data_IF_870577519078
#
_entry.id   IF_870577519078
#
_cell.length_a   1.000
_cell.length_b   1.000
_cell.length_c   1.000
_cell.angle_alpha   90.00
_cell.angle_beta   90.00
_cell.angle_gamma   90.00
#
_symmetry.space_group_name_H-M   'P 1'
#
loop_
_entity.id
_entity.type
_entity.pdbx_description
1 polymer ?
#
# COMPACT_ATOMS: atom_id res chain seq x y z
N UNK A 1 20.46 -54.69 48.80
CA UNK A 1 20.66 -55.07 50.21
C UNK A 1 20.81 -54.00 50.76
N UNK A 2 20.32 -53.70 51.86
CA UNK A 2 20.57 -52.79 52.93
C UNK A 2 21.83 -51.93 52.89
N UNK A 3 22.13 -50.64 53.71
CA UNK A 3 20.97 -50.12 54.59
C UNK A 3 21.85 -48.74 54.25
N UNK A 4 20.58 -47.27 54.52
CA UNK A 4 21.38 -46.25 55.49
C UNK A 4 22.74 -45.62 56.58
N UNK A 5 22.68 -44.77 56.10
CA UNK A 5 23.42 -43.44 57.04
C UNK A 5 23.18 -42.10 56.21
N UNK A 6 21.85 -41.27 56.89
CA UNK A 6 21.90 -40.15 57.70
C UNK A 6 23.10 -39.55 58.01
N UNK A 7 22.65 -38.34 57.53
CA UNK A 7 23.24 -37.38 58.05
C UNK A 7 21.68 -36.16 58.15
N UNK A 8 21.11 -35.61 59.46
CA UNK A 8 20.36 -34.65 59.80
C UNK A 8 21.05 -33.60 60.17
N UNK A 9 20.36 -32.49 59.64
CA UNK A 9 20.31 -31.19 60.22
C UNK A 9 19.43 -30.42 60.37
N UNK A 10 18.68 -30.23 60.97
CA UNK A 10 17.96 -29.15 60.82
C UNK A 10 18.64 -27.70 61.67
N UNK A 11 18.02 -26.82 60.91
CA UNK A 11 17.89 -25.30 61.24
C UNK A 11 16.20 -25.33 61.23
N UNK A 12 15.62 -24.84 62.43
CA UNK A 12 14.11 -24.22 62.22
C UNK A 12 14.49 -22.69 62.64
N UNK A 13 13.27 -21.81 62.63
CA UNK A 13 13.05 -20.44 62.91
C UNK A 13 13.18 -19.11 62.36
N UNK A 14 12.63 -18.65 61.39
CA UNK A 14 11.30 -17.52 62.18
C UNK A 14 10.78 -17.11 60.99
N UNK A 15 9.39 -16.89 61.01
CA UNK A 15 8.33 -16.49 60.77
C UNK A 15 8.55 -14.81 60.85
N UNK A 16 8.62 -14.29 59.60
CA UNK A 16 7.40 -12.86 58.81
C UNK A 16 6.91 -13.12 57.98
N UNK A 17 5.68 -13.66 58.02
CA UNK A 17 4.22 -13.97 57.10
C UNK A 17 4.17 -12.25 56.69
N UNK A 18 4.33 -11.87 55.59
CA UNK A 18 3.47 -10.69 55.08
C UNK A 18 2.51 -11.54 54.31
N UNK A 19 1.23 -11.50 55.09
CA UNK A 19 0.12 -11.88 53.64
C UNK A 19 -0.22 -11.34 52.58
N UNK A 20 0.15 -11.58 51.75
CA UNK A 20 0.31 -11.50 50.18
C UNK A 20 -1.22 -11.81 50.27
N UNK A 21 -2.09 -11.31 50.12
CA UNK A 21 -3.47 -12.13 49.93
C UNK A 21 -3.25 -12.45 48.59
N UNK A 22 -3.94 -13.68 48.60
CA UNK A 22 -4.66 -14.85 47.79
C UNK A 22 -5.13 -14.36 46.18
N UNK A 23 -6.18 -13.06 46.52
CA UNK A 23 -7.13 -12.55 45.84
C UNK A 23 -5.92 -11.45 44.43
N UNK A 24 -4.67 -11.01 45.22
CA UNK A 24 -4.10 -10.58 43.83
C UNK A 24 -3.12 -11.04 43.52
N UNK A 25 -2.77 -12.36 43.63
CA UNK A 25 -2.07 -13.34 43.21
C UNK A 25 -2.89 -14.11 41.65
N UNK A 26 -4.68 -14.29 42.14
CA UNK A 26 -5.06 -14.49 41.06
C UNK A 26 -5.84 -13.63 39.97
N UNK A 27 -5.55 -12.32 40.58
CA UNK A 27 -5.89 -11.04 39.38
C UNK A 27 -4.69 -11.25 38.28
N UNK A 28 -3.44 -11.33 38.51
CA UNK A 28 -2.27 -11.53 37.96
C UNK A 28 -1.94 -12.72 37.17
N UNK A 29 -2.15 -13.76 37.80
CA UNK A 29 -2.41 -14.93 36.72
C UNK A 29 -3.26 -14.88 35.80
N UNK A 30 -4.78 -14.29 36.08
CA UNK A 30 -6.09 -14.32 35.40
C UNK A 30 -5.66 -13.06 34.14
N UNK A 31 -4.61 -12.30 34.42
CA UNK A 31 -4.68 -11.18 33.41
C UNK A 31 -3.32 -11.54 32.51
N UNK A 32 -2.14 -12.08 32.85
CA UNK A 32 -1.19 -12.90 32.06
C UNK A 32 -2.00 -14.28 31.37
N UNK A 33 -2.84 -14.62 31.88
CA UNK A 33 -3.43 -15.87 30.69
C UNK A 33 -4.49 -15.26 30.00
N UNK A 34 -5.52 -14.50 30.46
CA UNK A 34 -6.02 -13.56 29.31
C UNK A 34 -5.17 -12.91 28.48
N UNK A 35 -4.18 -12.44 28.78
CA UNK A 35 -3.15 -12.10 27.40
C UNK A 35 -2.19 -12.87 26.69
N UNK A 36 -2.36 -13.84 27.51
CA UNK A 36 -1.72 -14.94 26.70
C UNK A 36 -2.77 -15.72 25.57
N UNK A 37 -4.17 -16.30 26.46
CA UNK A 37 -4.96 -16.65 25.50
C UNK A 37 -5.60 -15.75 24.18
N UNK A 38 -5.45 -14.37 24.52
CA UNK A 38 -6.01 -13.15 23.58
C UNK A 38 -5.02 -13.65 22.55
N UNK A 39 -3.94 -13.35 22.60
CA UNK A 39 -2.28 -13.67 21.68
C UNK A 39 -2.50 -14.64 21.37
N UNK A 40 -3.30 -16.00 22.05
CA UNK A 40 -3.13 -17.31 20.91
C UNK A 40 -4.28 -17.14 20.20
N UNK A 41 -5.42 -16.92 20.72
CA UNK A 41 -6.40 -16.74 19.72
C UNK A 41 -6.15 -15.66 18.17
N UNK A 42 -5.76 -14.74 18.58
CA UNK A 42 -4.89 -13.48 17.41
C UNK A 42 -3.91 -14.32 16.80
N UNK A 43 -3.71 -15.63 17.22
CA UNK A 43 -2.35 -16.19 16.44
C UNK A 43 -3.00 -17.46 15.59
N UNK A 44 -3.93 -18.16 16.44
CA UNK A 44 -4.62 -19.29 15.50
C UNK A 44 -5.70 -18.49 14.57
N UNK A 45 -6.36 -17.79 14.45
CA UNK A 45 -7.46 -16.91 13.18
C UNK A 45 -6.27 -16.82 11.84
N UNK A 46 -5.15 -16.26 12.02
CA UNK A 46 -4.19 -15.97 10.83
C UNK A 46 -2.91 -16.93 11.42
N UNK A 47 -2.87 -17.88 10.57
CA UNK A 47 -1.32 -18.53 10.18
C UNK A 47 -0.37 -18.06 9.53
N UNK A 48 0.37 -17.40 10.17
CA UNK A 48 1.82 -16.58 10.06
C UNK A 48 1.65 -16.41 8.54
N UNK A 49 1.62 -14.85 8.22
CA UNK A 49 1.91 -14.45 7.15
C UNK A 49 3.20 -14.22 7.32
N UNK A 50 3.82 -14.53 7.41
CA UNK A 50 5.58 -14.12 7.80
C UNK A 50 5.81 -13.35 6.17
N UNK A 51 5.09 -12.20 5.40
CA UNK A 51 5.25 -11.51 4.44
C UNK A 51 6.26 -10.07 4.42
N UNK A 52 6.81 -9.80 5.18
CA UNK A 52 7.32 -7.79 5.89
C UNK A 52 8.11 -8.46 7.13
N UNK A 53 9.13 -9.07 7.22
CA UNK A 53 9.71 -9.31 8.49
C UNK A 53 11.02 -7.84 7.91
N UNK A 54 10.56 -6.77 8.53
CA UNK A 54 11.48 -5.32 8.21
C UNK A 54 12.11 -5.72 9.48
N UNK A 55 13.42 -5.67 9.26
CA UNK A 55 14.63 -5.78 10.23
C UNK A 55 14.55 -4.51 11.24
N UNK A 56 14.35 -4.70 12.74
CA UNK A 56 13.91 -4.19 13.58
C UNK A 56 15.09 -2.29 13.70
N UNK A 57 14.62 -1.43 13.47
CA UNK A 57 15.14 -0.30 13.16
C UNK A 57 16.57 -0.39 14.61
N UNK A 58 17.93 -0.31 13.78
CA UNK A 58 18.79 0.11 14.90
C UNK A 58 19.03 1.47 15.53
N UNK A 59 19.82 0.93 16.71
CA UNK A 59 19.12 1.84 17.48
C UNK A 59 20.71 3.41 16.80
N UNK A 60 19.99 4.31 16.99
CA UNK A 60 20.62 5.33 16.08
C UNK A 60 21.71 5.88 16.74
N UNK A 61 21.74 6.06 18.06
CA UNK A 61 22.81 6.67 19.06
C UNK A 61 24.53 5.84 18.87
N UNK A 62 24.00 3.63 18.62
CA UNK A 62 24.79 3.25 19.09
C UNK A 62 25.39 2.53 17.33
N UNK A 63 24.81 3.17 16.79
CA UNK A 63 25.34 2.47 15.04
C UNK A 63 24.57 3.47 14.62
N UNK A 64 25.53 4.38 14.12
CA UNK A 64 24.83 5.37 13.36
C UNK A 64 24.65 5.18 11.53
N UNK A 65 26.12 4.23 11.36
CA UNK A 65 25.93 3.89 9.74
C UNK A 65 25.06 2.85 9.58
N UNK A 66 25.09 2.02 10.72
CA UNK A 66 23.91 1.04 10.20
C UNK A 66 22.43 1.31 10.54
N UNK A 67 22.48 2.18 11.04
CA UNK A 67 20.89 3.42 10.80
C UNK A 67 20.53 3.90 9.93
N UNK A 68 21.65 4.51 9.07
CA UNK A 68 21.56 5.35 8.10
C UNK A 68 21.49 4.46 7.10
N UNK A 69 21.76 3.48 6.74
CA UNK A 69 21.79 2.12 5.64
C UNK A 69 20.40 1.76 5.71
N UNK A 70 20.46 1.53 6.63
CA UNK A 70 18.60 0.70 7.08
C UNK A 70 17.57 2.09 6.61
N UNK A 71 17.34 3.10 7.02
CA UNK A 71 16.70 4.30 6.77
C UNK A 71 16.79 4.16 4.73
N UNK A 72 18.26 4.13 4.36
CA UNK A 72 18.18 4.52 3.09
C UNK A 72 17.66 3.04 2.30
N UNK A 73 17.91 2.22 3.02
CA UNK A 73 16.82 0.82 2.45
C UNK A 73 15.52 0.84 2.34
N UNK A 74 14.94 1.37 3.46
CA UNK A 74 13.95 1.69 3.92
C UNK A 74 12.94 2.77 2.74
N UNK A 75 13.79 3.61 2.33
CA UNK A 75 13.03 4.70 1.55
C UNK A 75 13.00 4.26 0.16
N UNK A 76 14.47 4.28 -0.09
CA UNK A 76 14.54 3.46 -1.49
C UNK A 76 13.56 2.53 -1.64
N UNK A 77 12.95 1.73 -0.74
CA UNK A 77 11.86 0.44 -0.77
C UNK A 77 10.67 0.62 -1.06
N UNK A 78 10.53 1.90 -0.18
CA UNK A 78 9.41 2.58 -0.54
C UNK A 78 9.27 3.36 -1.68
N UNK A 79 9.90 3.64 -2.26
CA UNK A 79 9.81 4.80 -3.17
C UNK A 79 9.88 3.58 -4.75
N UNK A 80 10.44 2.55 -4.46
CA UNK A 80 10.38 1.55 -5.32
C UNK A 80 9.34 0.83 -5.75
N UNK A 81 8.31 1.09 -4.27
CA UNK A 81 6.87 0.37 -4.07
C UNK A 81 6.11 1.04 -4.70
N UNK A 82 6.48 2.55 -4.03
CA UNK A 82 5.19 3.40 -5.02
C UNK A 82 5.56 3.77 -6.39
N UNK A 83 6.64 3.72 -6.83
CA UNK A 83 6.72 3.65 -8.67
C UNK A 83 6.35 2.62 -8.74
N UNK A 84 6.20 1.58 -8.51
CA UNK A 84 6.03 0.08 -8.94
C UNK A 84 4.39 -0.01 -8.74
N UNK A 85 3.56 0.37 -7.85
CA UNK A 85 2.06 0.27 -7.63
C UNK A 85 1.61 2.09 -8.80
N UNK A 86 2.30 2.77 -8.96
CA UNK A 86 1.66 4.10 -9.78
C UNK A 86 2.10 3.66 -11.06
N UNK A 87 3.02 2.85 -11.60
CA UNK A 87 2.77 2.06 -12.97
C UNK A 87 1.96 0.74 -13.40
N UNK A 88 1.59 0.28 -12.31
CA UNK A 88 0.64 -0.91 -11.91
C UNK A 88 -0.99 0.04 -12.15
N UNK A 89 -1.24 0.98 -11.39
CA UNK A 89 -1.97 1.79 -11.17
C UNK A 89 -2.64 2.33 -13.06
N UNK A 90 -1.21 2.58 -13.52
CA UNK A 90 -1.37 3.43 -14.69
C UNK A 90 -1.86 2.78 -15.82
N UNK A 91 -2.16 1.52 -15.94
CA UNK A 91 -2.67 0.53 -16.88
C UNK A 91 -4.34 0.34 -16.56
N UNK A 92 -5.10 0.59 -17.34
CA UNK A 92 -6.56 0.27 -16.99
C UNK A 92 -6.76 -1.15 -16.90
N UNK A 93 -7.65 -1.71 -16.02
CA UNK A 93 -8.24 -3.03 -15.46
C UNK A 93 -6.63 -4.00 -14.52
N UNK A 94 -5.53 -3.51 -15.12
CA UNK A 94 -4.03 -3.60 -13.67
C UNK A 94 -4.31 -2.80 -12.66
N UNK A 95 -5.08 -1.64 -12.58
CA UNK A 95 -5.36 -0.16 -11.35
C UNK A 95 -5.94 -1.64 -10.23
N UNK A 96 -6.88 -2.57 -10.94
CA UNK A 96 -7.24 -3.14 -9.86
C UNK A 96 -6.87 -3.67 -8.76
N UNK A 97 -5.44 -4.36 -9.40
CA UNK A 97 -4.98 -5.03 -8.52
C UNK A 97 -4.06 -4.30 -7.41
N UNK A 98 -3.78 -2.86 -8.30
CA UNK A 98 -3.42 -1.53 -7.43
C UNK A 98 -3.99 -1.66 -6.33
N UNK A 99 -4.90 -1.15 -6.42
CA UNK A 99 -6.37 -1.02 -5.63
C UNK A 99 -6.47 -2.33 -4.07
N UNK A 100 -6.25 -3.56 -4.90
CA UNK A 100 -6.27 -4.72 -3.78
C UNK A 100 -5.41 -4.39 -2.97
N UNK A 101 -3.94 -4.46 -3.79
CA UNK A 101 -2.68 -4.52 -2.68
C UNK A 101 -3.57 -3.30 -1.64
N UNK A 102 -3.50 -1.95 -1.73
CA UNK A 102 -3.57 -1.12 -1.02
C UNK A 102 -4.90 -1.62 -0.17
N UNK A 103 -5.68 -1.97 -0.62
CA UNK A 103 -6.82 -2.78 0.54
C UNK A 103 -6.66 -4.05 1.41
N UNK A 104 -5.82 -4.95 0.62
CA UNK A 104 -5.05 -6.03 1.79
C UNK A 104 -4.04 -5.51 2.75
N UNK A 105 -3.07 -4.62 2.56
CA UNK A 105 -2.48 -3.09 3.41
C UNK A 105 -3.46 -2.47 4.17
N UNK A 106 -4.29 -1.95 4.14
CA UNK A 106 -5.57 -1.95 5.10
C UNK A 106 -6.09 -2.81 6.02
N UNK A 107 -6.24 -3.96 5.41
CA UNK A 107 -7.07 -4.48 6.09
C UNK A 107 -6.12 -5.66 7.03
N UNK A 108 -4.69 -5.97 6.60
CA UNK A 108 -3.64 -6.45 7.35
C UNK A 108 -3.50 -5.30 8.85
N UNK A 109 -3.47 -3.94 8.68
CA UNK A 109 -3.32 -3.17 9.74
C UNK A 109 -4.13 -2.95 10.76
N UNK A 110 -5.45 -3.18 10.31
CA UNK A 110 -7.03 -3.80 10.76
C UNK A 110 -6.99 -4.40 11.50
N UNK A 111 -6.21 -5.62 11.38
CA UNK A 111 -6.29 -6.62 11.98
C UNK A 111 -5.31 -7.19 12.83
N UNK A 112 -3.66 -6.49 12.56
CA UNK A 112 -3.16 -6.88 13.18
C UNK A 112 -2.20 -5.58 14.11
N UNK A 113 -2.80 -4.67 13.69
CA UNK A 113 -2.51 -3.06 14.56
C UNK A 113 -0.60 -2.75 14.06
N UNK A 114 -0.15 -3.64 13.53
CA UNK A 114 1.22 -3.49 13.33
C UNK A 114 1.34 -2.63 11.95
N UNK A 115 1.82 -1.29 12.04
CA UNK A 115 1.92 -0.35 10.74
C UNK A 115 3.14 -1.35 9.90
N UNK A 116 4.26 -1.79 10.72
CA UNK A 116 5.63 -2.51 10.21
C UNK A 116 5.21 -4.01 9.16
N UNK A 117 3.87 -4.60 9.52
CA UNK A 117 3.51 -5.52 8.94
C UNK A 117 2.65 -5.13 7.70
N UNK A 118 2.30 -3.27 7.28
CA UNK A 118 1.60 -3.23 6.54
C UNK A 118 2.46 -3.50 5.07
N UNK A 119 3.55 -3.49 4.88
CA UNK A 119 4.73 -4.17 3.67
C UNK A 119 4.88 -4.83 3.24
N UNK A 120 3.89 -5.87 2.50
CA UNK A 120 4.30 -7.28 2.19
C UNK A 120 5.81 -6.98 1.05
N UNK A 121 4.93 -6.28 0.06
CA UNK A 121 5.91 -6.33 -1.15
C UNK A 121 7.09 -5.57 -1.06
N UNK A 122 7.58 -4.99 0.49
CA UNK A 122 9.06 -4.21 0.44
C UNK A 122 10.00 -5.19 1.02
N UNK A 123 9.75 -6.51 1.11
CA UNK A 123 10.77 -7.13 0.78
C UNK A 123 11.16 -7.39 -1.05
N UNK A 124 10.21 -7.22 -1.24
CA UNK A 124 10.76 -7.92 -3.10
C UNK A 124 10.55 -6.36 -3.79
N UNK A 125 10.56 -5.09 -3.21
CA UNK A 125 10.43 -3.80 -4.38
C UNK A 125 11.84 -3.03 -4.34
N UNK A 126 12.57 -3.10 -2.88
CA UNK A 126 13.87 -2.83 -3.65
C UNK A 126 14.93 -3.47 -4.75
N UNK A 127 14.99 -5.26 -4.88
CA UNK A 127 15.31 -5.72 -5.47
C UNK A 127 14.39 -5.49 -7.23
N UNK A 128 13.43 -5.39 -7.52
CA UNK A 128 12.89 -4.75 -8.83
C UNK A 128 13.46 -3.37 -8.92
N UNK A 129 13.55 -2.74 -7.76
CA UNK A 129 14.17 -1.35 -8.47
C UNK A 129 15.77 -1.28 -9.17
N UNK A 130 16.61 -2.46 -8.41
CA UNK A 130 17.93 -2.27 -8.53
C UNK A 130 18.11 -3.21 -9.91
N UNK A 131 17.30 -4.24 -10.65
CA UNK A 131 17.02 -4.78 -11.79
C UNK A 131 16.74 -3.45 -12.79
N UNK A 132 15.57 -2.59 -12.52
CA UNK A 132 15.17 -1.34 -13.45
C UNK A 132 16.43 -0.56 -13.81
N UNK A 133 16.58 -0.42 -12.58
CA UNK A 133 18.34 0.80 -12.64
C UNK A 133 19.32 0.12 -13.37
N UNK A 134 19.42 -1.53 -13.19
CA UNK A 134 20.56 -1.72 -13.36
C UNK A 134 20.29 -2.05 -15.01
N UNK A 135 19.51 -2.11 -15.43
CA UNK A 135 18.51 -2.13 -17.09
C UNK A 135 19.05 -1.12 -17.54
N UNK A 136 18.64 -0.06 -16.80
CA UNK A 136 18.70 1.71 -17.84
C UNK A 136 20.23 2.29 -17.61
N UNK A 137 20.96 1.50 -16.90
CA UNK A 137 22.17 2.00 -16.59
C UNK A 137 23.21 1.26 -17.93
N UNK A 138 22.60 0.03 -18.06
CA UNK A 138 23.65 -0.22 -19.50
C UNK A 138 22.58 -0.06 -20.53
N UNK A 139 21.86 0.35 -20.66
CA UNK A 139 21.28 0.92 -21.58
C UNK A 139 21.34 2.50 -22.59
N UNK A 140 22.05 2.99 -21.55
CA UNK A 140 22.19 4.58 -21.88
C UNK A 140 23.79 4.24 -22.64
N UNK A 141 24.78 3.75 -22.87
CA UNK A 141 25.84 3.47 -23.49
C UNK A 141 25.10 2.89 -24.82
N UNK A 142 24.31 1.73 -24.76
CA UNK A 142 23.79 1.11 -26.11
C UNK A 142 22.85 2.94 -26.49
N UNK A 143 22.47 3.27 -26.00
CA UNK A 143 21.14 4.32 -26.75
C UNK A 143 22.26 5.44 -27.00
N UNK A 144 23.15 5.92 -26.37
CA UNK A 144 24.35 6.44 -27.01
C UNK A 144 24.99 5.90 -28.41
N UNK A 145 25.74 4.77 -28.55
CA UNK A 145 25.66 3.90 -29.81
C UNK A 145 24.88 4.07 -30.63
N UNK A 146 23.61 3.81 -30.64
CA UNK A 146 22.89 3.55 -31.69
C UNK A 146 22.35 4.85 -31.60
N UNK A 147 22.32 6.06 -30.90
CA UNK A 147 21.82 7.42 -31.80
C UNK A 147 23.53 7.99 -32.50
N UNK A 148 24.24 7.75 -31.98
CA UNK A 148 25.83 7.84 -33.15
C UNK A 148 25.48 7.61 -34.42
N UNK A 149 25.04 6.19 -34.66
CA UNK A 149 24.79 5.38 -35.77
C UNK A 149 23.92 5.96 -36.24
N UNK A 150 22.76 6.26 -35.95
CA UNK A 150 21.78 6.79 -37.03
C UNK A 150 22.29 7.86 -37.25
N UNK A 151 22.75 8.94 -36.26
CA UNK A 151 23.28 10.44 -37.15
C UNK A 151 24.51 10.33 -38.32
N UNK A 152 25.58 8.85 -38.20
CA UNK A 152 26.17 8.61 -38.93
C UNK A 152 26.03 8.18 -40.55
N UNK A 153 24.56 7.22 -40.36
CA UNK A 153 23.80 7.08 -41.22
C UNK A 153 23.21 8.73 -41.95
N UNK A 154 22.79 9.86 -41.12
CA UNK A 154 22.37 10.67 -41.97
C UNK A 154 22.96 11.38 -42.40
N UNK A 155 24.56 11.56 -42.15
CA UNK A 155 25.64 12.36 -42.94
C UNK A 155 26.25 11.87 -44.06
N UNK A 156 26.71 10.59 -43.85
CA UNK A 156 27.35 9.71 -44.99
C UNK A 156 26.72 8.55 -45.21
N UNK A 157 25.38 8.33 -46.24
CA UNK A 157 25.11 6.71 -45.62
C UNK A 157 26.23 5.83 -46.59
N UNK A 158 26.73 4.71 -46.07
CA UNK A 158 27.41 3.75 -46.46
C UNK A 158 28.65 4.26 -46.04
N UNK A 159 29.23 4.74 -45.94
CA UNK A 159 30.79 5.36 -45.38
C UNK A 159 31.06 4.36 -44.34
N UNK A 160 32.32 4.60 -44.17
CA UNK A 160 33.25 3.12 -43.21
C UNK A 160 32.86 4.31 -41.60
N UNK A 161 32.61 5.16 -41.59
CA UNK A 161 32.23 5.51 -40.32
C UNK A 161 30.24 4.96 -40.07
N UNK A 162 29.57 4.90 -40.58
CA UNK A 162 28.19 4.75 -40.75
C UNK A 162 28.47 2.72 -40.48
N UNK A 163 28.80 2.35 -41.28
CA UNK A 163 29.38 0.36 -41.31
C UNK A 163 29.75 0.09 -39.68
N UNK A 164 31.02 1.14 -39.52
CA UNK A 164 31.81 0.42 -37.85
C UNK A 164 30.41 0.72 -36.84
N UNK A 165 29.83 2.03 -37.01
CA UNK A 165 29.18 1.88 -36.01
C UNK A 165 28.05 1.41 -35.23
N UNK A 166 27.18 0.99 -36.78
CA UNK A 166 26.49 0.05 -36.87
C UNK A 166 26.59 -1.45 -36.56
N UNK A 167 28.15 -1.91 -36.89
CA UNK A 167 28.45 -3.20 -36.09
C UNK A 167 28.84 -2.64 -34.95
N UNK A 168 29.00 -2.34 -34.43
CA UNK A 168 29.72 -2.01 -33.00
C UNK A 168 27.99 -1.68 -32.30
N UNK A 169 27.28 -0.74 -32.88
CA UNK A 169 26.14 -1.11 -32.37
C UNK A 169 25.66 -2.64 -31.62
N UNK A 170 25.57 -3.40 -32.52
CA UNK A 170 24.98 -4.70 -33.22
C UNK A 170 26.01 -5.61 -31.68
N UNK A 171 27.24 -5.50 -32.12
CA UNK A 171 27.92 -6.68 -30.82
C UNK A 171 27.60 -5.87 -29.50
N UNK A 172 27.45 -4.57 -29.34
CA UNK A 172 27.23 -4.12 -28.22
C UNK A 172 25.82 -4.35 -27.63
N UNK A 173 25.17 -4.40 -28.14
CA UNK A 173 23.37 -4.82 -28.23
C UNK A 173 23.32 -6.68 -27.75
N UNK A 174 24.25 -7.71 -28.78
CA UNK A 174 24.16 -8.96 -28.33
C UNK A 174 24.98 -9.43 -27.11
N UNK A 175 25.94 -8.40 -26.62
CA UNK A 175 26.99 -8.22 -25.34
C UNK A 175 26.18 -7.92 -24.45
N UNK A 176 25.19 -6.63 -24.76
CA UNK A 176 24.82 -6.29 -23.43
C UNK A 176 23.40 -7.14 -23.04
N UNK A 177 22.82 -7.47 -23.74
CA UNK A 177 21.58 -8.29 -23.98
C UNK A 177 22.08 -9.67 -22.85
N UNK A 178 23.20 -10.65 -23.66
CA UNK A 178 23.77 -11.29 -22.95
C UNK A 178 24.07 -11.14 -21.20
N UNK A 179 24.62 -10.33 -21.06
CA UNK A 179 24.59 -9.54 -19.66
C UNK A 179 23.88 -9.64 -18.46
N UNK A 180 22.58 -8.45 -19.53
CA UNK A 180 21.57 -8.45 -18.53
C UNK A 180 20.76 -9.71 -18.17
N UNK A 181 20.48 -10.65 -19.33
CA UNK A 181 19.98 -12.22 -19.06
C UNK A 181 20.74 -12.75 -17.83
N UNK A 182 21.89 -12.63 -18.06
CA UNK A 182 22.90 -13.23 -16.81
C UNK A 182 22.61 -12.89 -15.43
N UNK A 183 22.42 -11.10 -15.41
CA UNK A 183 22.68 -10.42 -14.18
C UNK A 183 21.17 -10.85 -13.64
N UNK A 184 20.11 -10.85 -14.55
CA UNK A 184 18.77 -11.38 -13.96
C UNK A 184 18.45 -13.10 -13.21
N UNK A 185 18.95 -13.83 -14.36
CA UNK A 185 19.46 -14.87 -13.83
C UNK A 185 20.27 -15.15 -12.05
N UNK A 186 21.17 -14.56 -12.15
CA UNK A 186 21.67 -14.41 -10.73
C UNK A 186 21.13 -14.14 -9.93
N UNK A 187 19.63 -13.43 -9.66
CA UNK A 187 19.13 -12.65 -8.50
C UNK A 187 18.78 -11.39 -8.82
N UNK A 188 19.73 -10.76 -9.65
CA UNK A 188 19.30 -9.17 -10.33
C UNK A 188 19.50 -7.91 -8.86
N UNK A 189 20.75 -8.49 -8.33
CA UNK A 189 21.13 -7.23 -7.09
C UNK A 189 21.95 -6.35 -7.66
N UNK A 190 22.15 -5.34 -7.11
CA UNK A 190 23.24 -4.28 -7.90
C UNK A 190 24.48 -4.49 -8.25
N UNK A 191 24.97 -5.16 -7.75
CA UNK A 191 26.80 -6.04 -7.23
C UNK A 191 26.57 -6.92 -8.80
N UNK A 192 25.33 -7.61 -9.36
CA UNK A 192 25.52 -8.42 -10.29
C UNK A 192 25.50 -7.69 -11.91
N UNK A 193 25.13 -6.40 -11.90
CA UNK A 193 25.10 -5.41 -12.56
C UNK A 193 26.33 -5.07 -13.42
N UNK A 194 27.26 -5.05 -12.33
CA UNK A 194 28.65 -4.48 -12.17
C UNK A 194 29.63 -5.09 -12.41
N UNK A 195 29.16 -6.75 -12.41
CA UNK A 195 30.56 -7.56 -12.53
C UNK A 195 29.95 -8.34 -13.73
N UNK A 196 30.38 -8.48 -15.34
CA UNK A 196 29.69 -9.48 -16.27
C UNK A 196 30.48 -10.58 -15.86
N UNK A 197 31.66 -10.68 -16.06
CA UNK A 197 32.66 -11.79 -15.86
C UNK A 197 32.29 -12.68 -14.47
N UNK A 198 31.76 -12.47 -13.72
CA UNK A 198 31.71 -13.12 -12.44
C UNK A 198 30.08 -13.95 -13.06
N UNK A 199 29.52 -13.18 -13.42
CA UNK A 199 27.39 -13.64 -13.92
C UNK A 199 28.20 -14.93 -15.04
N UNK A 200 28.96 -14.44 -15.85
CA UNK A 200 29.30 -15.79 -16.97
C UNK A 200 29.85 -17.01 -16.42
N UNK A 201 30.82 -16.84 -15.29
CA UNK A 201 31.63 -18.17 -15.03
C UNK A 201 30.14 -19.08 -13.72
N UNK A 202 29.16 -17.94 -13.08
CA UNK A 202 28.63 -18.58 -12.54
C UNK A 202 27.47 -19.80 -13.50
N UNK A 203 27.34 -19.15 -13.95
CA UNK A 203 26.20 -19.84 -15.07
C UNK A 203 26.48 -20.53 -15.61
N UNK A 204 28.00 -21.04 -15.92
CA UNK A 204 28.31 -21.97 -16.59
C UNK A 204 28.40 -23.55 -15.50
N UNK A 205 28.77 -22.46 -14.26
CA UNK A 205 29.59 -23.58 -12.97
C UNK A 205 27.47 -24.49 -12.31
N UNK A 206 26.43 -23.45 -12.84
CA UNK A 206 25.22 -23.58 -12.61
C UNK A 206 24.69 -25.03 -13.70
N UNK A 207 24.66 -24.61 -14.88
CA UNK A 207 24.77 -25.33 -16.12
C UNK A 207 25.20 -26.53 -16.22
N UNK A 208 26.53 -26.44 -15.87
CA UNK A 208 27.58 -28.09 -15.24
C UNK A 208 26.89 -28.65 -14.37
N UNK A 209 25.55 -28.12 -13.08
CA UNK A 209 25.33 -28.63 -12.23
C UNK A 209 24.52 -29.33 -12.58
N UNK A 210 23.27 -29.16 -13.89
CA UNK A 210 22.46 -30.02 -14.03
C UNK A 210 21.38 -28.80 -13.07
N UNK A 211 19.85 -29.26 -13.51
CA UNK A 211 18.80 -28.75 -13.16
C UNK A 211 18.01 -27.47 -13.10
N UNK A 212 18.88 -26.35 -13.55
CA UNK A 212 18.93 -24.93 -13.57
C UNK A 212 17.19 -24.48 -13.77
N UNK A 213 16.66 -25.32 -15.36
CA UNK A 213 15.57 -25.02 -15.67
C UNK A 213 14.26 -25.32 -14.84
N UNK A 214 14.24 -26.41 -13.61
CA UNK A 214 13.18 -26.56 -12.93
C UNK A 214 13.54 -25.46 -11.63
N UNK A 215 15.04 -25.54 -11.40
CA UNK A 215 14.95 -24.52 -10.13
C UNK A 215 14.46 -22.67 -10.77
N UNK A 216 14.90 -23.00 -11.67
CA UNK A 216 14.22 -21.30 -12.14
C UNK A 216 12.32 -21.31 -12.52
N UNK A 217 12.10 -22.19 -13.06
CA UNK A 217 10.69 -22.64 -13.37
C UNK A 217 9.86 -22.11 -12.01
N UNK A 218 10.34 -23.01 -10.93
CA UNK A 218 10.34 -23.18 -9.46
C UNK A 218 10.04 -21.38 -8.48
N UNK A 219 11.18 -20.62 -8.86
CA UNK A 219 11.37 -19.47 -8.60
C UNK A 219 10.73 -18.55 -9.08
N UNK A 220 10.40 -18.78 -10.38
CA UNK A 220 9.07 -18.15 -10.76
C UNK A 220 8.01 -17.89 -10.59
N UNK A 221 7.45 -19.46 -10.49
CA UNK A 221 6.28 -19.55 -9.81
C UNK A 221 5.77 -19.53 -8.96
N UNK A 222 6.81 -19.65 -8.16
CA UNK A 222 6.65 -19.22 -6.09
C UNK A 222 6.80 -17.23 -5.94
N UNK A 223 7.70 -16.77 -7.13
CA UNK A 223 7.49 -15.37 -6.74
C UNK A 223 6.30 -14.82 -7.69
N UNK A 224 5.25 -15.40 -8.22
CA UNK A 224 4.24 -14.77 -8.91
C UNK A 224 2.79 -15.37 -8.03
N UNK A 225 3.66 -16.86 -7.50
CA UNK A 225 2.43 -16.99 -6.32
C UNK A 225 2.39 -15.78 -4.51
N UNK A 226 3.46 -16.01 -4.75
CA UNK A 226 3.65 -14.78 -3.49
C UNK A 226 2.88 -13.15 -3.63
N UNK A 227 2.95 -13.32 -4.99
CA UNK A 227 2.71 -11.94 -5.44
C UNK A 227 0.94 -11.76 -5.07
N UNK A 228 0.35 -12.39 -4.92
CA UNK A 228 -1.01 -12.89 -5.01
C UNK A 228 -1.92 -12.51 -6.06
N UNK A 229 -1.69 -12.21 -7.18
CA UNK A 229 -2.43 -11.02 -7.91
C UNK A 229 -3.73 -11.18 -8.04
N UNK A 230 -4.28 -12.74 -8.14
CA UNK A 230 -5.52 -13.15 -8.26
C UNK A 230 -6.30 -12.86 -7.28
N UNK A 231 -6.27 -12.56 -5.79
CA UNK A 231 -6.47 -12.24 -4.49
C UNK A 231 -6.58 -10.99 -4.70
N UNK A 232 -5.64 -9.67 -4.80
CA UNK A 232 -5.21 -8.77 -5.05
C UNK A 232 -6.52 -8.20 -6.00
N UNK A 233 -6.41 -8.79 -6.92
CA UNK A 233 -7.30 -8.07 -8.44
C UNK A 233 -8.82 -8.39 -7.41
N UNK A 234 -9.08 -9.40 -6.96
CA UNK A 234 -10.65 -9.83 -6.61
C UNK A 234 -10.68 -8.94 -5.71
N UNK A 235 -9.95 -8.63 -4.66
CA UNK A 235 -10.20 -7.58 -3.26
C UNK A 235 -10.15 -6.03 -4.06
N UNK A 236 -9.65 -5.49 -5.12
CA UNK A 236 -9.50 -4.81 -5.49
C UNK A 236 -10.83 -4.17 -6.54
N UNK A 237 -11.04 -5.45 -7.42
CA UNK A 237 -12.80 -5.22 -7.64
C UNK A 237 -14.23 -5.24 -6.74
N UNK A 238 -13.74 -5.87 -5.40
CA UNK A 238 -15.29 -6.03 -4.77
C UNK A 238 -15.25 -4.84 -4.10
N UNK A 239 -13.63 -4.42 -3.43
CA UNK A 239 -13.42 -2.99 -2.43
C UNK A 239 -14.11 -1.60 -3.72
N UNK A 240 -13.68 -1.55 -4.86
CA UNK A 240 -14.31 -0.63 -6.10
C UNK A 240 -15.89 -1.04 -6.37
N UNK A 241 -16.42 -2.13 -6.59
CA UNK A 241 -18.06 -2.37 -6.51
C UNK A 241 -18.62 -1.66 -5.00
N UNK A 242 -18.28 -2.03 -4.17
CA UNK A 242 -18.69 -1.54 -2.69
C UNK A 242 -18.77 -0.09 -2.57
N UNK A 243 -17.64 0.52 -2.68
CA UNK A 243 -17.56 2.29 -2.93
C UNK A 243 -18.61 2.88 -4.11
N UNK A 244 -18.69 2.12 -5.19
CA UNK A 244 -19.30 2.89 -6.79
C UNK A 244 -20.63 2.72 -6.58
N UNK A 245 -21.36 1.25 -5.75
CA UNK A 245 -22.77 1.80 -4.81
C UNK A 245 -22.80 2.50 -4.20
N UNK A 246 -22.26 2.92 -3.28
CA UNK A 246 -22.05 3.88 -2.34
C UNK A 246 -22.53 5.40 -3.08
N UNK A 247 -21.72 5.68 -3.95
CA UNK A 247 -21.35 6.43 -4.52
C UNK A 247 -21.71 7.02 -5.72
N UNK A 248 -22.54 5.79 -6.47
CA UNK A 248 -23.46 6.47 -7.80
C UNK A 248 -24.41 7.23 -7.79
N UNK A 249 -24.84 7.22 -6.24
CA UNK A 249 -26.61 7.38 -5.81
C UNK A 249 -26.26 8.92 -5.52
N UNK A 250 -25.17 9.07 -4.49
CA UNK A 250 -24.96 10.64 -4.56
C UNK A 250 -24.75 11.99 -5.44
N UNK A 251 -23.79 11.39 -6.34
CA UNK A 251 -22.96 11.96 -7.28
C UNK A 251 -24.33 11.96 -9.00
N UNK A 252 -25.31 10.57 -9.03
CA UNK A 252 -25.79 11.17 -10.01
C UNK A 252 -27.15 12.34 -9.25
N UNK A 253 -27.48 12.25 -8.15
CA UNK A 253 -28.18 13.35 -7.42
C UNK A 253 -27.24 14.93 -7.53
N UNK A 254 -25.84 14.73 -7.36
CA UNK A 254 -25.02 16.55 -7.40
C UNK A 254 -25.32 16.91 -9.10
N UNK A 255 -25.34 15.74 -10.16
CA UNK A 255 -25.69 16.00 -11.51
C UNK A 255 -26.95 16.46 -12.18
N UNK A 256 -28.02 16.40 -11.51
CA UNK A 256 -29.26 16.52 -11.83
C UNK A 256 -29.12 18.04 -12.17
N UNK A 257 -28.56 19.28 -12.09
CA UNK A 257 -28.62 20.56 -12.20
C UNK A 257 -28.29 20.27 -13.34
N UNK A 258 -27.32 19.79 -14.12
CA UNK A 258 -26.78 20.17 -15.58
C UNK A 258 -27.49 19.21 -16.67
N UNK A 259 -28.75 19.00 -16.57
CA UNK A 259 -29.70 18.50 -17.42
C UNK A 259 -30.74 19.70 -18.07
N UNK A 260 -30.51 20.00 -19.15
CA UNK A 260 -31.31 20.91 -20.19
C UNK A 260 -33.22 20.65 -19.59
N UNK A 261 -33.50 19.79 -19.33
CA UNK A 261 -34.77 19.48 -19.07
C UNK A 261 -35.54 19.87 -18.00
N UNK A 262 -35.03 19.63 -16.95
CA UNK A 262 -35.55 19.75 -15.58
C UNK A 262 -36.16 21.27 -15.14
N UNK A 263 -37.46 20.93 -13.94
CA UNK A 263 -38.02 22.71 -14.08
C UNK A 263 -37.09 22.43 -12.59
N UNK A 264 -36.41 23.96 -12.67
CA UNK A 264 -35.37 24.71 -12.13
C UNK A 264 -35.35 24.42 -10.68
N UNK A 265 -36.47 24.31 -10.06
CA UNK A 265 -36.33 24.49 -8.40
C UNK A 265 -36.19 23.07 -7.88
N UNK A 266 -36.47 21.92 -8.78
CA UNK A 266 -36.83 20.63 -8.44
C UNK A 266 -35.57 19.98 -8.40
N UNK A 267 -34.45 20.42 -9.60
CA UNK A 267 -33.24 19.98 -10.02
C UNK A 267 -31.93 21.16 -8.65
N UNK A 268 -32.74 22.08 -8.09
CA UNK A 268 -31.34 22.93 -7.40
C UNK A 268 -31.33 21.87 -6.19
N UNK A 269 -32.91 21.60 -5.79
CA UNK A 269 -33.22 20.99 -4.42
C UNK A 269 -32.53 19.52 -4.48
N UNK A 270 -32.90 18.94 -5.21
CA UNK A 270 -31.86 17.25 -5.86
C UNK A 270 -30.46 17.32 -6.33
N UNK A 271 -29.75 18.36 -6.43
CA UNK A 271 -28.18 18.82 -6.23
C UNK A 271 -27.98 18.93 -5.00
N UNK A 272 -28.71 19.54 -4.43
CA UNK A 272 -28.36 19.98 -2.56
C UNK A 272 -28.87 18.67 -1.81
N UNK A 273 -29.81 18.02 -1.92
CA UNK A 273 -29.62 16.62 -1.81
C UNK A 273 -28.46 15.90 -1.90
N UNK A 274 -28.43 15.84 -3.28
CA UNK A 274 -27.07 15.13 -3.38
C UNK A 274 -26.12 15.19 -2.69
N UNK A 275 -25.33 16.51 -2.74
CA UNK A 275 -24.65 17.40 -1.73
C UNK A 275 -24.65 16.68 -0.33
N UNK A 276 -25.70 16.52 0.55
CA UNK A 276 -26.21 16.20 1.79
C UNK A 276 -25.47 15.15 2.00
N UNK A 277 -26.30 14.00 0.81
CA UNK A 277 -25.86 12.60 0.96
C UNK A 277 -24.55 12.67 0.63
N UNK A 278 -23.62 13.17 -0.22
CA UNK A 278 -22.19 12.89 -0.84
C UNK A 278 -21.62 12.83 0.95
N UNK A 279 -21.56 14.30 1.77
CA UNK A 279 -20.99 14.43 2.85
C UNK A 279 -21.40 13.24 3.67
N UNK A 280 -22.07 12.36 4.11
CA UNK A 280 -22.65 11.11 4.90
C UNK A 280 -21.67 10.00 4.35
N UNK A 281 -22.18 10.05 2.97
CA UNK A 281 -20.93 8.86 2.19
C UNK A 281 -19.80 8.76 2.67
N UNK A 282 -18.90 10.19 2.47
CA UNK A 282 -17.84 10.30 2.02
C UNK A 282 -17.17 10.45 4.35
N UNK A 283 -18.01 10.35 4.81
CA UNK A 283 -17.65 10.35 6.46
C UNK A 283 -17.35 8.70 6.86
N UNK A 284 -18.49 8.34 6.23
CA UNK A 284 -18.63 6.38 6.22
C UNK A 284 -18.06 5.65 5.69
N UNK A 285 -17.76 5.80 4.23
CA UNK A 285 -17.30 5.19 3.29
C UNK A 285 -15.80 4.16 3.58
N UNK A 286 -14.51 5.31 4.10
CA UNK A 286 -13.24 5.34 4.20
C UNK A 286 -13.34 3.75 5.46
N UNK A 287 -13.48 3.94 6.63
CA UNK A 287 -14.22 2.92 7.35
C UNK A 287 -14.80 1.85 7.27
N UNK A 288 -15.35 1.69 6.45
CA UNK A 288 -16.57 0.28 5.46
C UNK A 288 -15.51 -0.28 4.63
N UNK A 289 -14.22 0.73 3.77
CA UNK A 289 -13.71 0.07 3.01
C UNK A 289 -12.76 -0.81 4.26
N UNK A 290 -11.90 -0.08 4.89
CA UNK A 290 -11.26 -0.73 6.68
C UNK A 290 -12.02 -1.79 6.75
N UNK A 291 -12.93 -1.85 7.14
CA UNK A 291 -13.73 -3.35 7.67
C UNK A 291 -14.10 -3.84 6.51
N UNK A 292 -14.78 -3.79 5.58
CA UNK A 292 -14.30 -4.90 4.20
C UNK A 292 -13.17 -5.49 3.77
N UNK A 293 -11.77 -5.02 3.90
CA UNK A 293 -10.13 -5.03 4.16
C UNK A 293 -9.82 -6.22 4.83
N UNK A 294 -10.40 -5.75 6.29
CA UNK A 294 -10.48 -6.69 7.56
C UNK A 294 -10.96 -8.00 7.46
N UNK A 295 -12.55 -7.85 7.35
CA UNK A 295 -13.54 -9.22 6.98
C UNK A 295 -13.09 -9.80 6.04
N UNK A 296 -12.62 -9.40 4.76
CA UNK A 296 -12.67 -9.80 3.18
C UNK A 296 -13.92 -10.70 2.80
N UNK A 297 -15.55 -10.25 3.50
CA UNK A 297 -16.99 -10.11 3.02
C UNK A 297 -17.09 -8.85 2.66
N UNK A 298 -18.03 -9.11 1.33
CA UNK A 298 -18.13 -8.52 0.36
C UNK A 298 -19.87 -7.47 1.13
N UNK A 299 -20.32 -7.95 2.06
CA UNK A 299 -21.52 -7.81 2.81
C UNK A 299 -20.91 -6.55 4.40
N UNK A 300 -19.45 -6.88 4.23
CA UNK A 300 -19.12 -5.76 5.52
C UNK A 300 -19.14 -4.51 5.07
N UNK A 301 -19.02 -3.99 3.31
CA UNK A 301 -19.10 -2.78 3.24
C UNK A 301 -20.54 -2.07 3.63
N UNK A 302 -21.45 -3.12 3.90
CA UNK A 302 -23.15 -2.02 4.07
C UNK A 302 -23.37 -1.66 5.40
N UNK A 303 -22.53 -2.88 6.59
CA UNK A 303 -22.85 -3.06 8.00
C UNK A 303 -22.49 -1.85 8.48
N UNK A 304 -23.23 -0.78 8.43
CA UNK A 304 -23.22 0.88 9.00
C UNK A 304 -23.60 0.61 10.62
N UNK A 305 -24.19 -0.11 11.35
CA UNK A 305 -24.65 -0.36 12.57
C UNK A 305 -23.10 -0.93 13.27
N UNK A 306 -21.88 -1.91 12.72
CA UNK A 306 -20.92 -2.16 13.03
C UNK A 306 -20.16 -0.86 13.31
N UNK A 307 -19.60 -0.20 12.37
CA UNK A 307 -19.05 0.66 11.94
C UNK A 307 -19.34 1.96 13.05
N UNK A 308 -20.95 2.12 13.21
CA UNK A 308 -21.50 3.55 14.36
C UNK A 308 -21.41 2.94 15.58
N UNK A 309 -20.99 1.53 15.50
CA UNK A 309 -20.60 0.95 16.95
C UNK A 309 -19.03 1.36 17.45
N UNK A 310 -18.16 1.13 16.38
CA UNK A 310 -16.72 1.26 16.41
C UNK A 310 -16.35 2.74 16.40
N UNK A 311 -17.06 3.41 15.70
CA UNK A 311 -16.70 5.59 15.66
C UNK A 311 -17.57 5.74 17.39
N UNK A 312 -17.84 4.79 18.06
CA UNK A 312 -18.38 5.43 19.85
C UNK A 312 -17.47 5.32 20.73
N UNK A 313 -16.36 4.22 20.20
CA UNK A 313 -14.87 3.80 21.08
C UNK A 313 -14.10 4.52 20.84
N UNK A 314 -13.75 5.43 19.32
CA UNK A 314 -12.67 5.92 19.23
C UNK A 314 -12.70 6.95 17.80
N UNK A 315 -13.94 8.33 18.38
CA UNK A 315 -14.46 9.49 17.84
C UNK A 315 -12.58 10.10 17.24
N UNK A 316 -11.99 10.39 17.95
CA UNK A 316 -11.01 11.42 17.99
C UNK A 316 -9.93 10.80 17.05
N UNK A 317 -10.10 9.71 17.03
CA UNK A 317 -8.91 8.97 16.28
C UNK A 317 -9.39 8.83 14.89
N UNK A 318 -10.87 8.58 14.73
CA UNK A 318 -11.12 8.14 13.32
C UNK A 318 -11.23 9.89 12.75
N UNK A 319 -12.07 11.24 13.06
CA UNK A 319 -11.41 12.45 12.98
C UNK A 319 -10.47 12.83 12.57
N UNK A 320 -9.42 12.48 12.87
CA UNK A 320 -8.19 12.98 12.83
C UNK A 320 -7.62 11.85 11.53
N UNK A 321 -7.90 10.92 10.93
CA UNK A 321 -7.52 10.20 9.71
C UNK A 321 -8.47 10.37 9.20
N UNK A 322 -9.56 10.88 9.15
CA UNK A 322 -10.53 11.37 7.79
C UNK A 322 -9.82 13.01 7.61
N UNK A 323 -9.52 13.87 8.36
CA UNK A 323 -8.95 14.97 8.22
C UNK A 323 -7.41 14.96 7.58
N UNK A 324 -6.66 13.71 7.72
CA UNK A 324 -5.28 13.57 6.69
C UNK A 324 -6.18 13.01 5.43
N UNK A 325 -7.38 11.73 5.46
CA UNK A 325 -7.71 11.35 4.45
C UNK A 325 -8.01 12.39 3.04
N UNK A 326 -8.56 13.57 3.67
CA UNK A 326 -8.92 14.51 2.97
C UNK A 326 -7.70 15.89 2.80
N UNK A 327 -6.95 16.15 3.72
CA UNK A 327 -5.86 16.75 3.38
C UNK A 327 -5.03 16.38 2.27
N UNK A 328 -4.64 15.10 2.30
CA UNK A 328 -4.07 13.60 1.22
C UNK A 328 -4.65 13.80 -0.12
N UNK A 329 -6.04 13.92 -0.34
CA UNK A 329 -6.75 14.12 -1.38
C UNK A 329 -6.80 15.75 -1.94
N UNK A 330 -6.58 16.58 -1.40
CA UNK A 330 -6.52 17.88 -2.02
C UNK A 330 -5.41 18.23 -3.10
N UNK A 331 -4.38 17.75 -2.91
CA UNK A 331 -2.99 17.59 -4.35
C UNK A 331 -3.80 17.00 -5.39
N UNK A 332 -4.37 15.98 -5.76
CA UNK A 332 -5.28 15.43 -6.69
C UNK A 332 -6.27 16.02 -7.78
N UNK A 333 -6.82 17.12 -7.05
CA UNK A 333 -7.63 17.86 -7.15
C UNK A 333 -7.24 18.94 -7.84
N UNK A 334 -6.11 19.90 -7.40
CA UNK A 334 -5.68 20.48 -7.88
C UNK A 334 -4.69 20.27 -9.19
N UNK A 335 -4.51 19.22 -9.53
CA UNK A 335 -4.27 17.96 -10.69
C UNK A 335 -5.32 18.50 -11.87
N UNK A 336 -6.47 18.13 -11.44
CA UNK A 336 -7.46 18.24 -12.43
C UNK A 336 -7.98 19.60 -13.13
N UNK A 337 -7.74 20.69 -12.35
CA UNK A 337 -7.69 22.02 -12.48
C UNK A 337 -6.77 22.45 -13.76
N UNK A 338 -5.81 22.27 -13.59
CA UNK A 338 -4.69 22.74 -14.29
C UNK A 338 -4.74 21.06 -15.69
N UNK A 339 -5.01 21.87 -17.00
CA UNK A 339 -4.90 20.82 -17.65
C UNK A 339 -3.34 20.74 -18.38
N UNK A 340 -3.09 19.63 -17.53
CA UNK A 340 -1.83 19.32 -17.39
C UNK A 340 -1.55 18.65 -19.21
N UNK A 341 -0.62 18.81 -19.60
CA UNK A 341 -0.24 18.42 -21.07
C UNK A 341 -0.28 16.76 -21.12
N UNK A 342 -0.36 15.95 -21.91
CA UNK A 342 -0.33 14.49 -22.22
C UNK A 342 1.00 13.60 -21.11
N UNK A 343 1.76 14.26 -21.54
CA UNK A 343 3.12 13.70 -21.08
C UNK A 343 3.38 13.85 -19.57
N UNK A 344 2.61 14.76 -18.77
CA UNK A 344 2.54 14.68 -17.56
C UNK A 344 1.22 14.29 -16.90
N UNK A 345 0.51 13.37 -17.36
CA UNK A 345 -0.79 12.60 -16.60
C UNK A 345 0.07 11.35 -15.82
N UNK A 346 1.12 11.32 -16.40
CA UNK A 346 1.84 9.61 -15.35
C UNK A 346 2.36 9.95 -14.06
N UNK A 347 2.15 11.90 -13.85
CA UNK A 347 2.66 12.37 -12.47
C UNK A 347 1.74 12.04 -11.68
N UNK A 348 0.59 12.38 -12.34
CA UNK A 348 -0.69 12.17 -11.21
C UNK A 348 -1.09 10.91 -10.56
N UNK A 349 -0.74 9.59 -11.33
CA UNK A 349 -0.93 8.29 -10.81
C UNK A 349 0.54 7.95 -9.82
N UNK A 350 1.87 8.59 -9.88
CA UNK A 350 2.52 8.33 -8.60
C UNK A 350 1.86 9.41 -7.60
N UNK A 351 1.38 10.68 -7.54
CA UNK A 351 1.16 11.23 -6.58
C UNK A 351 -0.22 10.53 -5.77
N UNK A 352 -0.88 10.16 -6.92
CA UNK A 352 -2.17 9.47 -6.14
C UNK A 352 -1.49 7.96 -5.41
N UNK A 353 -0.47 7.34 -5.79
CA UNK A 353 -0.55 6.34 -4.69
C UNK A 353 0.58 6.55 -3.78
N UNK A 354 1.26 7.65 -3.56
CA UNK A 354 2.05 8.33 -2.75
C UNK A 354 0.96 9.10 -1.68
N UNK A 355 -0.06 9.59 -2.04
CA UNK A 355 -0.86 10.06 -1.01
C UNK A 355 -2.21 8.90 -0.33
N UNK A 356 -2.62 8.33 -1.49
CA UNK A 356 -3.56 6.91 -0.82
C UNK A 356 -2.71 6.31 0.13
N UNK A 357 -1.70 5.63 0.02
CA UNK A 357 -1.21 4.93 0.67
C UNK A 357 -0.64 5.14 1.75
N UNK A 358 -0.48 6.67 2.56
CA UNK A 358 -0.45 6.60 4.47
C UNK A 358 -1.77 6.53 4.60
N UNK A 359 -2.95 6.94 3.84
CA UNK A 359 -4.52 7.45 4.26
C UNK A 359 -4.89 5.90 4.75
N UNK A 360 -4.73 4.95 3.53
CA UNK A 360 -4.91 3.38 4.15
C UNK A 360 -4.48 2.95 4.94
N UNK A 361 -3.26 2.96 5.37
CA UNK A 361 -2.54 2.37 6.51
C UNK A 361 -3.05 3.47 7.84
N UNK A 362 -3.55 4.18 7.53
CA UNK A 362 -3.89 5.15 8.84
C UNK A 362 -5.43 4.86 8.99
N UNK A 363 -6.01 4.73 8.33
CA UNK A 363 -7.93 4.55 8.56
C UNK A 363 -7.81 2.53 8.76
N UNK A 364 -6.80 1.19 8.29
CA UNK A 364 -6.77 0.42 9.05
C UNK A 364 -6.38 0.72 10.85
N UNK A 365 -4.79 0.99 11.08
CA UNK A 365 -4.42 1.62 12.19
C UNK A 365 -5.71 2.02 13.14
N UNK A 366 -6.35 2.89 12.80
CA UNK A 366 -7.77 3.53 13.02
C UNK A 366 -9.08 2.57 13.90
N UNK A 367 -9.32 2.19 12.61
CA UNK A 367 -10.06 0.64 12.48
C UNK A 367 -9.92 -0.34 13.66
N UNK A 368 -8.32 -0.75 13.79
CA UNK A 368 -7.57 -1.89 14.63
C UNK A 368 -7.84 -1.01 16.61
N UNK A 369 -7.81 0.05 16.50
CA UNK A 369 -8.10 0.67 17.47
C UNK A 369 -9.51 0.78 18.25
N UNK A 370 -10.15 1.28 17.19
CA UNK A 370 -11.72 1.11 17.47
C UNK A 370 -11.88 -0.16 17.58
N UNK A 371 -11.47 -1.77 17.45
CA UNK A 371 -11.69 -3.02 17.31
C UNK A 371 -11.22 -3.13 18.88
N UNK A 372 -9.92 -2.81 19.41
CA UNK A 372 -9.94 -3.47 20.32
C UNK A 372 -10.13 -2.58 21.85
N UNK A 373 -10.86 -1.83 21.63
CA UNK A 373 -11.35 -0.86 22.52
C UNK A 373 -12.72 -1.72 23.05
N UNK A 374 -13.60 -1.86 24.23
CA UNK A 374 -14.65 -2.38 24.29
C UNK A 374 -15.61 -1.22 24.84
N UNK A 375 -14.82 -0.29 26.16
CA UNK A 375 -15.58 1.36 26.54
C UNK A 375 -15.41 1.95 25.26
N UNK A 376 -16.88 2.63 25.76
CA UNK A 376 -17.60 3.62 24.67
C UNK A 376 -16.67 5.57 25.26
N UNK A 377 -16.32 6.02 24.28
CA UNK A 377 -15.51 7.53 24.53
C UNK A 377 -16.46 8.32 25.11
N UNK A 378 -16.19 9.38 25.78
CA UNK A 378 -17.01 10.26 26.37
C UNK A 378 -17.61 10.91 25.86
N UNK A 379 -18.91 11.11 25.83
CA UNK A 379 -19.70 12.08 25.34
C UNK A 379 -19.47 13.51 24.38
N UNK A 380 -19.10 14.27 24.81
CA UNK A 380 -18.26 15.53 24.76
C UNK A 380 -16.97 15.15 23.47
N UNK A 381 -16.30 14.30 23.43
CA UNK A 381 -15.45 13.57 22.27
C UNK A 381 -16.10 13.19 20.87
N UNK A 382 -17.24 12.44 21.31
CA UNK A 382 -18.29 12.00 20.26
C UNK A 382 -19.34 12.95 19.62
N UNK A 383 -19.58 14.35 20.15
CA UNK A 383 -19.81 15.69 19.60
C UNK A 383 -18.74 16.46 19.44
N UNK A 384 -17.61 16.74 19.52
CA UNK A 384 -16.90 17.56 19.50
C UNK A 384 -16.00 16.80 17.91
N UNK A 385 -16.21 15.72 17.72
CA UNK A 385 -15.78 14.92 16.69
C UNK A 385 -16.75 15.20 15.10
N UNK A 386 -17.81 14.83 15.23
CA UNK A 386 -19.03 15.27 14.92
C UNK A 386 -19.47 16.72 14.21
N UNK A 387 -19.15 17.60 15.14
CA UNK A 387 -19.08 19.17 15.05
C UNK A 387 -17.84 19.87 14.39
N UNK A 388 -17.09 18.98 14.23
CA UNK A 388 -15.51 19.38 13.38
C UNK A 388 -15.44 18.65 12.05
N UNK A 389 -15.69 17.11 11.99
CA UNK A 389 -16.16 16.29 10.80
C UNK A 389 -17.08 16.79 9.61
N UNK A 390 -18.09 17.37 10.32
CA UNK A 390 -19.43 17.92 9.04
C UNK A 390 -18.90 18.91 8.19
N UNK A 391 -18.85 19.98 9.11
CA UNK A 391 -18.34 21.22 8.04
C UNK A 391 -17.22 21.05 7.34
N UNK A 392 -16.21 20.24 7.93
CA UNK A 392 -15.06 20.30 6.69
C UNK A 392 -15.65 19.29 5.79
N UNK A 393 -15.99 17.94 5.85
CA UNK A 393 -16.78 17.62 4.92
C UNK A 393 -17.68 18.15 4.12
N UNK A 394 -18.53 19.37 4.73
CA UNK A 394 -19.26 20.37 3.65
C UNK A 394 -18.54 20.98 3.08
N UNK A 395 -17.46 21.34 3.36
CA UNK A 395 -16.47 22.58 2.86
C UNK A 395 -15.21 22.05 1.52
N UNK A 396 -15.45 20.46 2.13
CA UNK A 396 -15.08 19.51 0.94
C UNK A 396 -15.94 19.24 -0.35
N UNK A 397 -16.86 19.02 0.04
CA UNK A 397 -18.29 18.36 -0.75
C UNK A 397 -18.18 19.97 -1.63
N UNK A 398 -18.22 21.14 -1.43
CA UNK A 398 -18.53 22.92 -1.69
C UNK A 398 -17.14 22.64 -2.70
N UNK A 399 -16.20 22.55 -2.67
CA UNK A 399 -15.13 22.42 -3.24
C UNK A 399 -15.18 21.83 -4.58
N UNK A 400 -15.55 20.21 -4.18
CA UNK A 400 -15.96 19.68 -5.52
C UNK A 400 -16.54 20.02 -6.20
N UNK A 401 -17.97 20.22 -5.77
CA UNK A 401 -19.19 21.11 -6.68
C UNK A 401 -18.56 22.33 -7.32
N UNK A 402 -17.59 23.18 -6.60
CA UNK A 402 -17.47 24.12 -7.28
C UNK A 402 -16.33 23.71 -8.71
N UNK A 403 -15.28 22.42 -8.45
CA UNK A 403 -14.58 21.74 -9.50
C UNK A 403 -14.74 21.68 -10.71
N UNK A 404 -16.61 21.45 -10.64
CA UNK A 404 -16.99 20.49 -11.43
C UNK A 404 -17.44 22.23 -13.26
N UNK A 405 -17.47 23.25 -12.50
CA UNK A 405 -17.99 24.14 -12.84
C UNK A 405 -16.59 25.08 -13.92
N UNK A 406 -15.70 24.56 -13.26
CA UNK A 406 -14.17 24.57 -13.54
C UNK A 406 -13.25 24.09 -14.13
N UNK A 407 -13.63 22.55 -14.05
CA UNK A 407 -13.11 21.88 -14.84
C UNK A 407 -13.22 21.78 -16.69
N UNK A 408 -12.14 22.14 -17.39
CA UNK A 408 -11.88 21.52 -18.50
C UNK A 408 -12.89 21.30 -19.57
N UNK A 409 -13.26 19.89 -18.80
CA UNK A 409 -13.84 19.00 -19.87
C UNK A 409 -15.91 19.00 -19.31
N UNK A 410 -16.00 19.96 -18.86
CA UNK A 410 -17.27 20.19 -18.56
C UNK A 410 -18.27 19.45 -17.60
N UNK A 411 -19.72 19.10 -17.51
CA UNK A 411 -20.38 18.25 -17.06
C UNK A 411 -20.14 16.57 -17.22
N UNK A 412 -19.00 16.60 -18.06
CA UNK A 412 -18.37 15.00 -18.06
C UNK A 412 -17.77 14.49 -16.81
N UNK A 413 -17.07 15.84 -16.56
CA UNK A 413 -16.21 15.27 -15.12
C UNK A 413 -16.96 14.49 -14.06
N UNK A 414 -18.09 14.45 -14.12
CA UNK A 414 -19.16 13.90 -12.56
C UNK A 414 -18.74 11.98 -13.26
N UNK A 415 -18.63 11.42 -14.46
CA UNK A 415 -18.34 10.27 -14.70
C UNK A 415 -16.88 9.78 -14.50
N UNK A 416 -16.10 10.97 -14.39
CA UNK A 416 -14.60 10.59 -13.82
C UNK A 416 -14.18 11.35 -12.47
N UNK A 417 -15.63 10.82 -11.54
CA UNK A 417 -15.07 10.80 -10.33
C UNK A 417 -13.57 10.27 -9.69
N UNK A 418 -12.88 10.58 -9.19
CA UNK A 418 -11.73 9.92 -8.43
C UNK A 418 -12.24 9.31 -7.53
N UNK A 419 -13.49 9.39 -6.51
CA UNK A 419 -13.98 9.01 -5.45
C UNK A 419 -14.20 7.41 -5.82
N UNK A 420 -13.98 7.03 -7.48
CA UNK A 420 -14.00 5.33 -8.00
C UNK A 420 -12.81 5.36 -7.27
N UNK A 421 -12.08 5.76 -6.24
CA UNK A 421 -10.82 4.64 -6.38
C UNK A 421 -10.02 4.08 -7.59
N UNK A 422 -10.24 4.70 -8.65
CA UNK A 422 -9.11 3.53 -10.12
C UNK A 422 -8.49 4.99 -10.09
N UNK A 423 -6.86 4.93 -10.03
CA UNK A 423 -6.10 5.85 -10.62
C UNK A 423 -6.09 5.52 -12.53
N UNK A 424 -6.91 6.26 -13.08
CA UNK A 424 -7.14 6.13 -14.67
C UNK A 424 -6.23 7.55 -15.01
N UNK A 425 -5.35 7.48 -15.12
CA UNK A 425 -4.71 8.80 -16.69
C UNK A 425 -6.03 8.87 -17.48
N UNK A 426 -6.90 10.37 -17.66
CA UNK A 426 -7.76 10.16 -18.69
C UNK A 426 -7.26 11.40 -19.11
#
# INVERSE_FOLDING_TARGET
>A
MNENSAQDNDYEDSQTGKLVTAFEVEDFISEEVEVEAESIEVDQFYPDEVVGNIPPFPHLFRHPIKAAFWMMRMTFGIFCLVIFLALIAAVPLVNFIALGYLLDVEGRVARTGKIRLAFPLLDIAPRMGTIVIGVTLWLIPLLLLAGAAADARLIEPGGPSDQTLHALTLLASILISIHLCLALARGGTFSCFIRPLKNAIWLIKQIRAGGYFDRAALNVSSFVASLKLGENFSLGLRGFLGAFIWLVIPSLMLAATSSPESNKGISVLITLLGGASLVIVLGWLPLLQAHFAAENRFSAMFELRAIRSKFKRTPIAWMLAIIVVFVLSLPLYLFKVAALPRDAVWGITLIFVATIYPTKLLLGWVYFRASSRTKNAWFGWRWLSRTIVLPLLAVYVFIVFFTQFIGVHGSGVLLEHHLFLLPVPF
#
